data_IF_203394044655
#
_entry.id   IF_203394044655
#
_cell.length_a   1.000
_cell.length_b   1.000
_cell.length_c   1.000
_cell.angle_alpha   90.00
_cell.angle_beta   90.00
_cell.angle_gamma   90.00
#
_symmetry.space_group_name_H-M   'P 1'
#
loop_
_entity.id
_entity.type
_entity.pdbx_description
1 polymer ?
#
# COMPACT_ATOMS: atom_id res chain seq x y z
N UNK A 1 -10.09 27.09 -18.15
CA UNK A 1 -9.97 26.66 -16.45
C UNK A 1 -8.96 27.24 -16.27
N UNK A 2 -8.62 27.80 -14.79
CA UNK A 2 -7.52 27.92 -14.28
C UNK A 2 -6.76 26.96 -13.32
N UNK A 3 -5.22 26.68 -13.84
CA UNK A 3 -4.53 25.85 -13.02
C UNK A 3 -4.69 25.49 -11.62
N UNK A 4 -5.58 25.99 -10.82
CA UNK A 4 -6.02 26.22 -8.97
C UNK A 4 -7.16 25.65 -8.83
N UNK A 5 -7.81 25.83 -10.32
CA UNK A 5 -9.50 24.93 -10.30
C UNK A 5 -9.33 23.73 -10.38
N UNK A 6 -8.60 23.42 -11.21
CA UNK A 6 -8.31 21.78 -11.62
C UNK A 6 -7.13 21.13 -10.40
N UNK A 7 -6.56 21.41 -9.93
CA UNK A 7 -5.82 20.71 -8.95
C UNK A 7 -6.80 21.04 -7.48
N UNK A 8 -7.78 21.81 -7.00
CA UNK A 8 -8.70 21.19 -6.25
C UNK A 8 -9.88 20.55 -6.55
N UNK A 9 -10.28 20.36 -7.87
CA UNK A 9 -11.21 19.28 -8.54
C UNK A 9 -10.35 17.94 -8.44
N UNK A 10 -9.10 18.28 -8.50
CA UNK A 10 -8.43 16.52 -8.73
C UNK A 10 -8.31 16.60 -7.42
N UNK A 11 -8.24 17.07 -6.36
CA UNK A 11 -7.68 16.87 -4.36
C UNK A 11 -9.51 16.38 -4.33
N UNK A 12 -10.23 16.92 -4.49
CA UNK A 12 -11.63 16.89 -4.02
C UNK A 12 -11.80 15.03 -4.35
N UNK A 13 -11.94 15.19 -5.77
CA UNK A 13 -11.40 13.71 -6.27
C UNK A 13 -11.27 12.61 -5.77
N UNK A 14 -9.78 12.78 -5.70
CA UNK A 14 -9.02 11.81 -4.60
C UNK A 14 -9.75 11.58 -2.91
N UNK A 15 -10.30 12.51 -2.56
CA UNK A 15 -10.44 12.41 -1.40
C UNK A 15 -11.85 11.47 -1.37
N UNK A 16 -12.75 11.73 -2.30
CA UNK A 16 -13.60 11.06 -2.73
C UNK A 16 -13.33 9.58 -2.45
N UNK A 17 -12.41 9.60 -3.44
CA UNK A 17 -11.94 7.53 -4.08
C UNK A 17 -11.89 7.34 -2.52
N UNK A 18 -11.09 7.93 -2.03
CA UNK A 18 -10.59 6.97 -0.50
C UNK A 18 -11.34 7.54 0.58
N UNK A 19 -12.69 7.89 0.17
CA UNK A 19 -13.82 8.21 1.53
C UNK A 19 -14.42 6.42 1.19
N UNK A 20 -14.95 6.52 -0.33
CA UNK A 20 -15.33 5.31 -0.35
C UNK A 20 -14.85 3.85 -0.10
N UNK A 21 -13.62 3.75 0.16
CA UNK A 21 -12.95 2.95 0.04
C UNK A 21 -12.81 2.46 1.28
N UNK A 22 -12.92 3.82 1.95
CA UNK A 22 -12.56 3.67 3.65
C UNK A 22 -14.26 3.10 4.33
N UNK A 23 -15.10 3.75 3.39
CA UNK A 23 -16.42 3.10 4.25
C UNK A 23 -16.67 1.17 3.67
N UNK A 24 -15.65 1.19 2.79
CA UNK A 24 -15.66 -0.61 2.54
C UNK A 24 -15.00 -1.46 2.96
N UNK A 25 -13.71 -0.91 3.49
CA UNK A 25 -12.57 -1.83 3.97
C UNK A 25 -12.30 -0.97 4.98
N UNK A 26 -12.58 -1.89 6.44
CA UNK A 26 -12.71 -0.75 7.46
C UNK A 26 -10.87 -0.57 8.09
N UNK A 27 -9.94 -1.25 7.51
CA UNK A 27 -8.92 -1.19 7.85
C UNK A 27 -7.32 -1.11 6.55
N UNK A 28 -6.62 -0.01 6.61
CA UNK A 28 -5.75 -0.09 5.43
C UNK A 28 -4.53 0.25 6.03
N UNK A 29 -3.23 -0.04 5.34
CA UNK A 29 -1.94 0.19 5.12
C UNK A 29 -1.13 0.38 3.96
N UNK A 30 -0.70 1.82 4.04
CA UNK A 30 0.39 2.49 3.37
C UNK A 30 1.89 1.44 3.09
N UNK A 31 2.05 0.94 1.87
CA UNK A 31 3.67 0.30 1.49
C UNK A 31 4.12 0.47 0.71
N UNK A 32 5.16 0.81 0.72
CA UNK A 32 6.36 0.84 -0.67
C UNK A 32 6.76 -0.54 -0.82
N UNK A 33 6.11 -1.08 -1.73
CA UNK A 33 6.85 -1.98 -2.43
C UNK A 33 7.50 -2.81 -3.87
N UNK A 34 8.77 -3.64 -3.47
CA UNK A 34 9.45 -3.47 -5.14
C UNK A 34 8.75 -5.25 -5.50
N UNK A 35 9.49 -5.36 -6.35
CA UNK A 35 9.21 -6.93 -6.91
C UNK A 35 8.58 -8.47 -6.03
N UNK A 36 10.31 -7.74 -5.15
CA UNK A 36 10.24 -9.30 -4.01
C UNK A 36 9.40 -8.74 -3.14
N UNK A 37 9.28 -7.84 -2.37
CA UNK A 37 7.72 -7.23 -1.59
C UNK A 37 6.60 -7.33 -1.54
N UNK A 38 6.50 -7.16 -3.04
CA UNK A 38 4.98 -7.49 -3.81
C UNK A 38 4.69 -9.30 -3.62
N UNK A 39 5.94 -9.74 -4.15
CA UNK A 39 5.84 -11.51 -3.98
C UNK A 39 5.62 -11.70 -2.89
N UNK A 40 5.97 -11.36 -1.98
CA UNK A 40 5.86 -11.70 -0.10
C UNK A 40 4.58 -11.26 0.01
N UNK A 41 3.95 -9.79 0.01
CA UNK A 41 2.98 -9.50 -0.09
C UNK A 41 1.80 -10.61 -0.32
N UNK A 42 1.88 -10.80 -1.57
CA UNK A 42 1.11 -11.65 -2.14
C UNK A 42 1.03 -13.46 -1.91
N UNK A 43 2.06 -13.58 -1.29
CA UNK A 43 2.29 -14.92 -0.42
C UNK A 43 1.64 -14.81 0.79
N UNK A 44 1.78 -13.81 1.56
CA UNK A 44 1.24 -13.87 2.75
C UNK A 44 -0.49 -13.71 2.83
N UNK A 45 -0.78 -12.70 1.55
CA UNK A 45 -2.41 -12.78 1.39
C UNK A 45 -2.97 -14.17 1.10
N UNK A 46 -2.51 -15.16 0.67
CA UNK A 46 -2.95 -16.30 0.31
C UNK A 46 -4.28 -16.65 1.14
N UNK A 47 -4.01 -16.45 2.34
CA UNK A 47 -4.89 -17.21 3.37
C UNK A 47 -5.82 -16.16 4.30
N UNK A 48 -5.32 -15.33 3.58
CA UNK A 48 -6.69 -13.69 3.98
C UNK A 48 -7.69 -14.16 4.10
N UNK A 49 -9.04 -13.45 5.20
CA UNK A 49 -10.21 -14.20 5.71
C UNK A 49 -11.07 -13.27 4.58
N UNK A 50 -10.53 -12.04 4.22
CA UNK A 50 -11.44 -11.07 3.40
C UNK A 50 -10.92 -10.66 1.78
N UNK A 51 -11.84 -9.28 1.46
CA UNK A 51 -10.94 -9.07 0.37
C UNK A 51 -10.16 -8.22 0.87
N UNK A 52 -8.80 -8.74 -0.51
CA UNK A 52 -7.83 -7.44 -0.28
C UNK A 52 -8.07 -6.66 -1.69
N UNK A 53 -7.96 -4.94 -1.81
CA UNK A 53 -7.30 -4.51 -2.56
C UNK A 53 -6.34 -3.47 -2.56
N UNK A 54 -5.23 -3.30 -3.46
CA UNK A 54 -4.50 -2.77 -3.60
C UNK A 54 -4.78 -1.40 -4.90
N UNK A 55 -4.40 -0.10 -3.89
CA UNK A 55 -4.27 1.08 -4.33
C UNK A 55 -3.45 2.16 -5.27
N UNK A 56 -2.66 2.70 -5.83
CA UNK A 56 -2.00 3.81 -5.45
C UNK A 56 -2.88 4.48 -4.31
N UNK A 57 -1.97 5.57 -4.26
CA UNK A 57 -2.36 6.64 -2.92
C UNK A 57 -3.15 7.68 -3.01
N UNK A 58 -3.41 7.76 -4.25
CA UNK A 58 -5.14 8.35 -5.15
C UNK A 58 -6.20 7.60 -4.51
N UNK A 59 -6.49 6.52 -4.42
CA UNK A 59 -7.38 5.28 -4.46
C UNK A 59 -7.84 4.87 -5.75
N UNK A 60 -6.56 4.79 -6.63
CA UNK A 60 -6.04 4.39 -8.55
C UNK A 60 -6.13 3.08 -8.07
N UNK A 61 -6.59 2.26 -9.25
CA UNK A 61 -6.88 0.98 -9.90
C UNK A 61 -5.23 1.10 -10.16
N UNK A 62 -3.98 -0.31 -9.43
CA UNK A 62 -2.98 0.01 -10.16
C UNK A 62 -2.98 -1.66 -11.33
N UNK A 63 -3.19 -0.81 -12.45
CA UNK A 63 -2.94 -1.99 -13.63
C UNK A 63 -1.52 -2.33 -14.45
N UNK A 64 -1.88 -3.53 -14.39
CA UNK A 64 -0.10 -4.69 -14.52
C UNK A 64 1.34 -3.82 -15.72
N UNK A 65 0.56 -2.45 -16.40
CA UNK A 65 1.60 -1.25 -17.25
C UNK A 65 2.20 -0.79 -15.75
N UNK A 66 1.36 -0.13 -15.15
CA UNK A 66 1.54 1.42 -14.07
C UNK A 66 2.58 -0.05 -13.10
N UNK A 67 2.19 -1.76 -12.54
CA UNK A 67 2.93 -2.09 -12.03
C UNK A 67 4.67 -2.23 -12.54
N UNK A 68 4.97 -2.82 -13.55
CA UNK A 68 6.00 -3.05 -14.89
C UNK A 68 6.42 -1.91 -14.80
N UNK A 69 5.97 -0.50 -14.83
CA UNK A 69 6.77 0.70 -15.16
C UNK A 69 7.05 1.32 -14.18
N UNK A 70 6.51 1.21 -13.02
CA UNK A 70 7.09 1.91 -11.98
C UNK A 70 8.43 1.05 -11.16
N UNK A 71 7.82 -0.26 -11.24
CA UNK A 71 9.04 -1.16 -10.39
C UNK A 71 10.14 -1.13 -11.51
N UNK A 72 10.26 -1.23 -12.89
CA UNK A 72 11.32 -1.21 -13.79
C UNK A 72 12.26 0.44 -13.47
N UNK A 73 11.37 1.52 -13.41
CA UNK A 73 12.22 2.34 -13.53
C UNK A 73 12.45 3.14 -12.48
N UNK A 74 11.31 2.73 -11.26
CA UNK A 74 11.66 3.47 -10.08
C UNK A 74 12.08 2.80 -9.10
N UNK A 75 11.96 1.12 -9.08
CA UNK A 75 12.05 0.22 -8.31
C UNK A 75 11.34 0.46 -7.31
N UNK A 76 10.68 0.76 -6.96
CA UNK A 76 9.25 0.65 -5.99
C UNK A 76 7.81 1.36 -6.21
N UNK A 77 6.82 0.84 -6.03
CA UNK A 77 5.65 1.54 -6.03
C UNK A 77 5.18 1.55 -4.63
N UNK A 78 4.80 3.18 -4.34
CA UNK A 78 3.34 3.28 -2.94
C UNK A 78 2.40 2.96 -3.07
N UNK A 79 1.97 1.74 -2.43
CA UNK A 79 0.29 1.47 -2.29
C UNK A 79 -0.04 1.35 -1.08
N UNK A 80 -1.95 1.54 -1.19
CA UNK A 80 -2.59 1.14 -0.11
C UNK A 80 -2.95 0.26 -0.22
N UNK A 81 -2.72 -0.65 0.88
CA UNK A 81 -3.32 -2.64 1.26
C UNK A 81 -4.68 -2.47 1.87
N UNK A 82 -6.14 -2.11 1.56
CA UNK A 82 -7.32 -1.90 1.58
C UNK A 82 -7.75 -3.43 1.92
N UNK A 83 -7.82 -3.83 3.19
CA UNK A 83 -8.62 -4.73 3.80
C UNK A 83 -9.97 -4.76 4.68
N UNK A 84 -11.02 -6.17 4.17
CA UNK A 84 -12.75 -5.95 4.06
C UNK A 84 -12.33 -6.56 6.08
N UNK A 85 -11.48 -7.90 6.37
CA UNK A 85 -10.81 -8.11 7.44
C UNK A 85 -10.27 -7.93 8.06
N UNK A 86 -10.42 -7.16 9.56
CA UNK A 86 -9.27 -6.43 10.39
C UNK A 86 -8.61 -7.38 10.57
N UNK A 87 -8.30 -8.87 10.71
CA UNK A 87 -7.87 -9.97 11.11
C UNK A 87 -6.67 -10.14 9.90
N UNK A 88 -6.99 -9.79 8.64
CA UNK A 88 -5.61 -10.15 8.08
C UNK A 88 -4.80 -9.19 7.92
N UNK A 89 -4.64 -7.94 8.88
CA UNK A 89 -4.07 -6.87 9.01
C UNK A 89 -3.01 -7.45 9.53
N UNK A 90 -2.36 -8.23 10.34
CA UNK A 90 -2.12 -8.94 11.33
C UNK A 90 -0.35 -9.94 10.08
N UNK A 91 -1.22 -10.66 9.11
CA UNK A 91 -0.44 -10.90 7.77
C UNK A 91 0.01 -10.50 7.33
N UNK A 92 -0.37 -9.30 7.19
CA UNK A 92 0.37 -8.02 6.53
C UNK A 92 1.40 -7.66 7.30
N UNK A 93 1.06 -7.14 8.58
CA UNK A 93 2.46 -6.72 9.51
C UNK A 93 3.35 -7.64 9.48
N UNK A 94 2.93 -9.13 9.30
CA UNK A 94 3.93 -10.07 9.05
C UNK A 94 5.17 -10.17 8.52
N UNK A 95 4.21 -10.02 7.13
CA UNK A 95 4.85 -10.08 6.13
C UNK A 95 5.82 -8.96 5.86
N UNK A 96 5.35 -7.68 5.99
CA UNK A 96 6.54 -6.59 6.38
C UNK A 96 7.67 -6.91 7.41
N UNK A 97 7.53 -7.32 8.26
CA UNK A 97 8.66 -7.69 9.31
C UNK A 97 8.92 -8.68 8.86
N UNK A 98 8.92 -9.71 8.49
CA UNK A 98 9.66 -11.09 7.70
C UNK A 98 10.75 -10.00 6.32
N UNK A 99 10.16 -9.19 5.78
CA UNK A 99 10.94 -9.31 4.81
C UNK A 99 11.89 -7.84 5.47
N UNK A 100 12.01 -7.11 6.57
CA UNK A 100 12.73 -6.42 7.36
C UNK A 100 14.03 -7.49 8.20
N UNK A 101 12.82 -8.18 8.54
CA UNK A 101 13.97 -9.14 9.38
C UNK A 101 15.12 -10.25 8.42
N UNK A 102 14.83 -10.55 7.48
CA UNK A 102 15.58 -10.92 5.92
C UNK A 102 16.73 -10.42 5.67
N UNK A 103 16.13 -8.70 5.64
CA UNK A 103 17.09 -7.34 5.41
C UNK A 103 18.13 -7.46 6.61
N UNK A 104 17.38 -7.67 7.84
CA UNK A 104 18.28 -7.03 9.23
C UNK A 104 19.46 -8.13 8.98
N UNK A 105 19.27 -9.67 9.05
CA UNK A 105 20.19 -10.78 8.80
C UNK A 105 21.08 -10.58 7.36
N UNK A 106 20.45 -10.03 6.58
CA UNK A 106 21.54 -9.70 5.16
C UNK A 106 22.38 -8.38 5.28
N UNK A 107 21.81 -7.41 6.29
CA UNK A 107 22.90 -5.58 6.55
C UNK A 107 23.89 -6.35 7.81
N UNK A 108 24.69 -7.51 6.98
CA UNK A 108 26.60 -7.06 7.42
C UNK A 108 26.77 -6.31 6.06
N UNK A 109 25.73 -5.58 5.66
CA UNK A 109 26.50 -4.21 4.80
C UNK A 109 25.09 -3.45 4.05
N UNK A 110 24.99 -2.37 4.41
CA UNK A 110 24.29 -1.59 3.42
C UNK A 110 22.93 -1.10 3.72
N UNK A 111 22.74 0.12 3.76
CA UNK A 111 21.37 0.92 3.91
C UNK A 111 19.90 0.48 3.04
N UNK A 112 18.89 0.60 3.43
CA UNK A 112 17.51 0.54 2.77
C UNK A 112 16.69 0.85 3.94
N UNK A 113 15.98 1.70 4.36
CA UNK A 113 14.48 1.34 5.33
C UNK A 113 13.25 1.32 4.73
N UNK A 114 12.13 0.23 4.93
CA UNK A 114 11.00 0.52 4.94
C UNK A 114 10.64 1.61 6.12
N UNK A 115 9.84 2.43 5.53
CA UNK A 115 8.90 3.27 7.52
C UNK A 115 7.71 3.25 7.00
N UNK A 116 7.33 2.88 8.07
CA UNK A 116 5.56 2.67 8.12
C UNK A 116 5.22 4.36 8.36
N UNK A 117 4.40 4.37 7.38
CA UNK A 117 3.29 5.50 7.17
C UNK A 117 2.24 5.30 8.66
N UNK A 118 2.36 6.43 9.62
CA UNK A 118 1.44 6.72 9.96
C UNK A 118 -0.03 5.65 10.47
N UNK A 119 -0.37 5.10 11.06
CA UNK A 119 -1.46 4.34 11.51
C UNK A 119 -2.30 5.28 11.92
N UNK A 120 -3.72 5.25 10.83
CA UNK A 120 -4.87 6.26 11.44
C UNK A 120 -5.71 5.47 11.87
N UNK A 121 -6.17 5.87 13.55
CA UNK A 121 -6.20 5.45 14.54
C UNK A 121 -7.62 5.65 14.00
N UNK A 122 -9.27 5.75 13.83
CA UNK A 122 -10.23 6.10 13.96
C UNK A 122 -10.80 7.51 14.84
N UNK A 123 -10.82 8.13 14.73
CA UNK A 123 -11.64 9.82 15.62
C UNK A 123 -13.35 8.35 16.28
N UNK A 124 -13.95 8.58 17.50
CA UNK A 124 -14.90 8.32 17.62
C UNK A 124 -15.55 9.30 17.11
#
# INVERSE_FOLDING_TARGET
>A
MTKAKAELALVADIERRLAGLSETYPCSIMLAVDDEGLSYLEEAMKDRLGEVVLTDNGGGELSDIHWRTVLKHIGFVAVIVWLSDPHDMALVRKACLEVEGIVSDSKKGGTGLLHPGHDNPKRN
#
